data_IF_791407910360
#
_entry.id   IF_791407910360
#
_cell.length_a   1.000
_cell.length_b   1.000
_cell.length_c   1.000
_cell.angle_alpha   90.00
_cell.angle_beta   90.00
_cell.angle_gamma   90.00
#
_symmetry.space_group_name_H-M   'P 1'
#
loop_
_entity.id
_entity.type
_entity.pdbx_description
1 polymer ?
#
# COMPACT_ATOMS: atom_id res chain seq x y z
N UNK A 1 -13.42 -6.46 2.65
CA UNK A 1 -12.16 -7.09 1.91
C UNK A 1 -11.90 -7.90 0.96
N UNK A 2 -12.32 -9.30 0.91
CA UNK A 2 -12.26 -10.08 0.01
C UNK A 2 -13.12 -9.33 -1.23
N UNK A 3 -14.04 -8.90 -1.42
CA UNK A 3 -15.26 -8.40 -2.44
C UNK A 3 -14.40 -7.68 -3.50
N UNK A 4 -13.56 -6.10 -2.33
CA UNK A 4 -13.25 -5.24 -3.17
C UNK A 4 -12.19 -5.77 -3.78
N UNK A 5 -11.34 -6.31 -3.39
CA UNK A 5 -10.10 -7.57 -3.88
C UNK A 5 -10.23 -8.40 -4.95
N UNK A 6 -11.31 -8.90 -5.10
CA UNK A 6 -12.11 -9.74 -6.50
C UNK A 6 -12.41 -8.74 -7.45
N UNK A 7 -12.98 -7.27 -7.43
CA UNK A 7 -13.31 -6.35 -7.96
C UNK A 7 -12.59 -5.53 -8.78
N UNK A 8 -10.92 -4.82 -8.03
CA UNK A 8 -10.28 -4.90 -8.57
C UNK A 8 -8.85 -5.76 -9.30
N UNK A 9 -8.93 -7.54 -8.95
CA UNK A 9 -8.55 -8.20 -9.84
C UNK A 9 -9.04 -8.24 -11.48
N UNK A 10 -10.29 -8.15 -11.21
CA UNK A 10 -11.01 -7.95 -12.62
C UNK A 10 -10.85 -6.82 -13.26
N UNK A 11 -10.94 -5.30 -12.57
CA UNK A 11 -10.57 -4.31 -13.36
C UNK A 11 -9.08 -3.84 -13.54
N UNK A 12 -8.31 -5.08 -13.00
CA UNK A 12 -6.88 -4.74 -13.38
C UNK A 12 -6.51 -5.82 -14.85
N UNK A 13 -7.44 -6.81 -14.81
CA UNK A 13 -7.33 -7.74 -16.09
C UNK A 13 -8.02 -6.81 -17.22
N UNK A 14 -8.40 -6.41 -17.09
CA UNK A 14 -9.12 -5.50 -18.51
C UNK A 14 -8.38 -4.97 -18.73
N UNK A 15 -7.31 -4.25 -17.91
CA UNK A 15 -6.69 -2.90 -18.37
C UNK A 15 -5.57 -3.56 -18.77
N UNK A 16 -4.97 -4.71 -18.06
CA UNK A 16 -3.73 -5.02 -18.66
C UNK A 16 -3.47 -6.78 -18.71
N UNK A 17 -3.87 -7.31 -20.44
CA UNK A 17 -4.24 -8.32 -20.72
C UNK A 17 -3.08 -9.55 -20.36
N UNK A 18 -1.71 -8.96 -20.73
CA UNK A 18 -0.53 -9.58 -20.70
C UNK A 18 0.57 -9.02 -19.52
N UNK A 19 0.05 -8.95 -18.37
CA UNK A 19 1.26 -8.59 -17.40
C UNK A 19 1.29 -9.65 -16.35
N UNK A 20 2.52 -9.87 -15.71
CA UNK A 20 2.04 -10.23 -14.46
C UNK A 20 1.69 -10.38 -13.41
N UNK A 21 0.58 -11.53 -13.14
CA UNK A 21 -0.47 -11.31 -12.31
C UNK A 21 0.25 -11.41 -10.85
N UNK A 22 0.68 -10.23 -9.92
CA UNK A 22 1.30 -9.73 -9.12
C UNK A 22 0.66 -9.12 -7.63
N UNK A 23 0.42 -9.46 -6.53
CA UNK A 23 -0.85 -8.67 -5.60
C UNK A 23 0.19 -8.79 -4.48
N UNK A 24 0.86 -7.27 -4.34
CA UNK A 24 1.84 -7.42 -3.00
C UNK A 24 0.70 -6.94 -1.88
N UNK A 25 0.91 -7.16 -0.66
CA UNK A 25 -0.37 -6.74 0.34
C UNK A 25 0.78 -6.23 1.46
N UNK A 26 0.61 -4.92 1.92
CA UNK A 26 1.68 -4.59 3.07
C UNK A 26 0.65 -3.63 4.10
N UNK A 27 1.30 -3.49 4.91
CA UNK A 27 0.65 -2.46 6.11
C UNK A 27 0.17 -3.28 7.04
N UNK A 28 -0.15 -2.56 8.42
CA UNK A 28 -0.69 -3.36 9.29
C UNK A 28 -1.55 -4.06 9.30
N UNK A 29 -3.03 -4.00 8.60
CA UNK A 29 -3.91 -5.24 8.31
C UNK A 29 -3.22 -6.45 7.67
N UNK A 30 -1.95 -6.28 6.57
CA UNK A 30 -1.20 -7.35 6.83
C UNK A 30 -0.76 -8.68 7.26
N UNK A 31 -0.77 -8.16 8.42
CA UNK A 31 -0.12 -8.69 9.91
C UNK A 31 -1.01 -9.60 10.17
N UNK A 32 -2.31 -9.51 10.05
CA UNK A 32 -3.38 -10.50 10.53
C UNK A 32 -3.07 -11.84 9.48
N UNK A 33 -3.10 -12.79 10.31
CA UNK A 33 -3.22 -13.92 9.76
C UNK A 33 -4.33 -14.68 8.81
N UNK A 34 -4.99 -14.26 9.46
CA UNK A 34 -6.79 -14.77 8.74
C UNK A 34 -6.91 -13.81 7.51
N UNK A 35 -6.85 -12.55 7.59
CA UNK A 35 -6.56 -12.00 6.13
C UNK A 35 -5.75 -12.43 5.09
N UNK A 36 -4.08 -12.39 5.15
CA UNK A 36 -3.33 -13.15 4.65
C UNK A 36 -3.87 -14.17 4.05
N UNK A 37 -4.29 -15.13 4.71
CA UNK A 37 -4.89 -16.93 4.15
C UNK A 37 -6.15 -16.52 3.68
N UNK A 38 -6.86 -16.02 3.35
CA UNK A 38 -8.04 -15.40 2.53
C UNK A 38 -7.70 -14.53 1.55
N UNK A 39 -6.45 -13.96 1.53
CA UNK A 39 -5.98 -13.34 0.38
C UNK A 39 -5.19 -14.46 -0.82
N UNK A 40 -4.38 -15.10 0.33
CA UNK A 40 -3.54 -15.96 -0.39
C UNK A 40 -4.70 -16.84 -1.35
N UNK A 41 -5.59 -17.23 -0.57
CA UNK A 41 -6.56 -18.40 -1.16
C UNK A 41 -7.39 -17.81 -2.88
N UNK A 42 -7.59 -16.24 -2.39
CA UNK A 42 -8.18 -15.58 -3.61
C UNK A 42 -7.13 -15.69 -4.53
N UNK A 43 -5.91 -15.31 -4.13
CA UNK A 43 -4.71 -15.06 -5.36
C UNK A 43 -4.82 -16.06 -6.17
N UNK A 44 -4.86 -17.60 -5.36
CA UNK A 44 -4.53 -18.74 -5.90
C UNK A 44 -5.65 -19.41 -7.15
N UNK A 45 -6.73 -18.59 -6.45
CA UNK A 45 -7.98 -18.96 -7.25
C UNK A 45 -7.99 -18.20 -8.67
N UNK A 46 -7.39 -17.21 -8.71
CA UNK A 46 -7.26 -16.07 -10.10
C UNK A 46 -6.00 -16.05 -10.56
N UNK A 47 -4.98 -17.15 -9.91
CA UNK A 47 -3.84 -17.25 -10.65
C UNK A 47 -2.72 -15.63 -10.56
N UNK A 48 -2.91 -15.13 -9.15
CA UNK A 48 -1.95 -13.96 -9.07
C UNK A 48 -1.01 -14.81 -7.92
N UNK A 49 0.12 -14.60 -8.27
CA UNK A 49 0.96 -14.52 -7.46
C UNK A 49 1.05 -13.53 -6.21
N UNK A 50 0.75 -13.54 -4.57
CA UNK A 50 0.96 -13.42 -3.53
C UNK A 50 2.41 -12.76 -3.20
N UNK A 51 2.09 -11.60 -2.65
CA UNK A 51 3.40 -11.27 -2.06
C UNK A 51 3.13 -10.45 -0.84
N UNK A 52 3.79 -10.53 0.18
CA UNK A 52 3.50 -10.29 1.64
C UNK A 52 5.18 -10.18 2.45
N UNK A 53 5.05 -8.66 3.03
CA UNK A 53 6.60 -8.30 3.57
C UNK A 53 6.42 -9.36 4.95
N UNK A 54 7.36 -9.72 5.10
CA UNK A 54 7.61 -10.40 7.15
C UNK A 54 6.83 -9.52 7.86
N UNK A 55 6.24 -10.21 8.96
CA UNK A 55 5.08 -9.45 9.79
C UNK A 55 5.51 -8.46 10.30
N UNK A 56 6.68 -8.40 10.93
CA UNK A 56 7.43 -7.21 11.56
C UNK A 56 7.67 -6.16 10.93
N UNK A 57 7.75 -6.43 9.47
CA UNK A 57 7.38 -4.81 8.28
C UNK A 57 6.42 -4.25 8.38
N UNK A 58 4.87 -5.09 8.81
CA UNK A 58 3.79 -4.87 8.27
C UNK A 58 3.31 -3.68 9.39
N UNK A 59 4.20 -2.89 10.23
CA UNK A 59 3.71 -1.98 11.06
C UNK A 59 4.69 -0.88 10.73
N UNK A 60 4.45 0.04 11.32
CA UNK A 60 5.49 1.07 11.05
C UNK A 60 6.58 1.39 11.58
N UNK A 61 7.77 1.02 10.72
CA UNK A 61 8.97 1.16 11.19
C UNK A 61 10.15 1.81 10.87
N UNK A 62 11.09 1.61 11.17
CA UNK A 62 12.40 2.51 10.51
C UNK A 62 12.81 2.26 9.75
N UNK A 63 13.04 1.00 8.93
CA UNK A 63 13.68 0.64 7.62
C UNK A 63 13.01 0.76 6.62
N UNK A 64 11.59 1.11 6.69
CA UNK A 64 10.80 2.14 5.92
C UNK A 64 11.16 3.53 5.05
N UNK A 65 11.43 4.26 6.71
CA UNK A 65 11.42 5.64 6.76
C UNK A 65 13.39 5.59 6.47
N UNK A 66 14.18 4.71 5.95
CA UNK A 66 15.51 4.60 6.09
C UNK A 66 15.73 3.86 4.37
N UNK A 67 14.71 3.44 4.21
CA UNK A 67 14.79 3.08 2.53
C UNK A 67 14.15 4.33 1.63
N UNK A 68 13.20 5.02 1.96
CA UNK A 68 12.85 6.14 1.53
C UNK A 68 13.92 7.25 1.34
N UNK A 69 14.94 7.52 2.76
CA UNK A 69 15.64 8.13 2.81
C UNK A 69 17.16 7.79 1.44
N UNK A 70 17.12 6.49 1.75
CA UNK A 70 18.12 6.21 0.86
C UNK A 70 18.12 6.87 -0.41
N UNK A 71 16.76 6.32 -1.21
CA UNK A 71 16.31 6.58 -2.64
C UNK A 71 16.35 7.70 -2.73
N UNK A 72 15.96 8.60 -1.60
CA UNK A 72 16.18 10.41 -1.81
C UNK A 72 17.23 10.75 -2.24
N UNK A 73 18.33 10.18 -0.89
CA UNK A 73 19.48 10.69 -1.09
C UNK A 73 20.22 10.50 -2.76
N UNK A 74 20.22 9.14 -3.10
CA UNK A 74 20.68 8.85 -4.80
C UNK A 74 20.16 9.54 -5.65
N UNK A 75 18.74 9.60 -5.15
CA UNK A 75 18.05 11.61 -6.59
C UNK A 75 18.57 12.76 -6.09
N UNK A 76 19.82 12.69 -5.00
CA UNK A 76 19.79 14.65 -4.72
C UNK A 76 18.93 15.39 -4.08
N UNK A 77 17.90 13.90 -3.41
CA UNK A 77 16.12 15.37 -2.65
C UNK A 77 16.97 15.22 -1.62
N UNK A 78 16.84 16.83 -1.21
CA UNK A 78 17.12 16.92 0.03
C UNK A 78 16.55 17.82 0.53
N UNK A 79 15.67 17.86 1.91
CA UNK A 79 15.10 18.51 2.75
C UNK A 79 15.80 19.92 3.26
N UNK A 80 15.17 20.68 3.52
CA UNK A 80 15.86 21.82 5.07
C UNK A 80 15.46 21.15 6.01
N UNK A 81 17.07 21.54 7.02
CA UNK A 81 16.42 20.96 8.43
C UNK A 81 15.01 22.01 8.94
N UNK A 82 14.56 22.99 8.83
CA UNK A 82 13.47 23.39 9.13
C UNK A 82 12.42 22.67 8.61
N UNK A 83 11.98 21.55 8.38
CA UNK A 83 11.31 21.41 7.74
C UNK A 83 9.94 21.15 8.31
N UNK A 84 9.05 20.94 8.05
CA UNK A 84 7.79 21.29 9.07
C UNK A 84 7.02 19.61 9.59
N UNK A 85 6.85 19.47 10.57
CA UNK A 85 6.38 18.34 10.52
C UNK A 85 4.82 18.09 10.26
N UNK A 86 4.26 17.61 9.21
CA UNK A 86 3.24 17.32 8.51
C UNK A 86 2.15 16.28 9.32
N UNK A 87 1.44 16.38 9.90
CA UNK A 87 1.03 15.30 10.79
C UNK A 87 -0.56 14.53 10.05
N UNK A 88 -1.16 15.51 9.10
CA UNK A 88 -2.02 14.91 8.15
C UNK A 88 -1.26 15.36 6.66
N UNK A 89 -0.81 14.09 5.91
CA UNK A 89 -0.27 14.63 4.56
C UNK A 89 -1.26 13.73 3.76
N UNK A 90 -1.91 14.60 2.78
CA UNK A 90 -2.97 13.54 1.51
C UNK A 90 -1.88 13.31 0.64
N UNK A 91 -2.33 11.83 0.21
CA UNK A 91 -1.70 10.99 -0.83
C UNK A 91 -1.94 12.24 -1.79
N UNK A 92 -2.51 12.74 -2.18
CA UNK A 92 -2.93 13.56 -3.28
C UNK A 92 -3.72 15.50 -2.60
N UNK A 93 -3.09 16.18 -2.66
CA UNK A 93 -2.47 17.36 -2.64
C UNK A 93 -4.17 18.31 -3.14
N UNK A 94 -4.35 18.07 -4.67
CA UNK A 94 -4.89 18.29 -5.52
C UNK A 94 -6.58 17.30 -5.47
N UNK A 95 -6.59 16.49 -4.64
CA UNK A 95 -7.97 15.70 -4.76
C UNK A 95 -8.95 16.54 -4.10
N UNK A 96 -9.99 16.60 -4.85
CA UNK A 96 -11.10 16.71 -4.35
C UNK A 96 -11.27 16.31 -2.81
N UNK A 97 -11.52 16.65 -1.87
CA UNK A 97 -12.29 16.51 -0.58
C UNK A 97 -13.25 15.91 -0.26
N UNK A 98 -12.86 14.51 0.15
CA UNK A 98 -14.25 13.64 0.43
C UNK A 98 -14.57 13.47 2.01
N UNK A 99 -15.37 14.42 2.22
CA UNK A 99 -16.07 14.15 3.76
C UNK A 99 -16.15 12.64 4.38
N UNK A 100 -15.16 11.99 4.58
CA UNK A 100 -14.70 10.26 5.30
C UNK A 100 -15.26 9.91 6.97
N UNK A 101 -16.05 8.96 6.68
CA UNK A 101 -16.45 9.01 8.14
C UNK A 101 -14.87 9.52 9.54
N UNK A 102 -15.21 10.31 10.17
CA UNK A 102 -14.33 10.31 11.14
C UNK A 102 -13.50 11.94 10.90
N UNK A 103 -13.85 12.78 9.90
CA UNK A 103 -13.82 14.04 9.68
C UNK A 103 -14.84 15.33 10.24
N UNK A 104 -14.25 15.37 11.35
CA UNK A 104 -14.80 16.72 12.06
C UNK A 104 -14.61 18.46 11.23
N UNK A 105 -15.59 18.78 10.46
CA UNK A 105 -14.66 20.05 9.98
C UNK A 105 -15.23 21.03 11.49
#
# INVERSE_FOLDING_TARGET
MYKKTKIAFSEFEKQNLNKDKKFVVAGGVASNKRIRNMLIKLCKEKNYQSIFPKIEFCSDNAAMIAMVGLEKFKLKQFDHLNYPAKPRWPLDENAAFLKGAGVKL
#
